data_IF_855286333982
#
_entry.id   IF_855286333982
#
_cell.length_a   1.000
_cell.length_b   1.000
_cell.length_c   1.000
_cell.angle_alpha   90.00
_cell.angle_beta   90.00
_cell.angle_gamma   90.00
#
_symmetry.space_group_name_H-M   'P 1'
#
loop_
_entity.id
_entity.type
_entity.pdbx_description
1 polymer ?
#
# COMPACT_ATOMS: atom_id res chain seq x y z
N UNK A 1 7.47 -49.15 16.21
CA UNK A 1 7.87 -47.98 16.17
C UNK A 1 7.35 -47.19 17.02
N UNK A 2 8.56 -46.57 17.86
CA UNK A 2 8.96 -46.29 19.25
C UNK A 2 8.07 -44.98 19.43
N UNK A 3 7.14 -44.10 19.91
CA UNK A 3 6.57 -42.67 19.84
C UNK A 3 7.12 -42.13 20.80
N UNK A 4 7.91 -42.18 21.26
CA UNK A 4 8.61 -41.44 22.73
C UNK A 4 10.02 -40.69 21.35
N UNK A 5 10.31 -40.98 20.20
CA UNK A 5 11.69 -40.92 19.72
C UNK A 5 10.94 -40.04 18.85
N UNK A 6 9.83 -39.76 18.33
CA UNK A 6 9.20 -38.73 17.76
C UNK A 6 8.80 -37.26 18.03
N UNK A 7 8.56 -37.32 19.71
CA UNK A 7 8.60 -36.37 20.29
C UNK A 7 9.93 -35.44 20.53
N UNK A 8 10.65 -36.29 20.93
CA UNK A 8 12.02 -35.76 21.14
C UNK A 8 12.80 -35.27 20.36
N UNK A 9 12.48 -35.92 19.05
CA UNK A 9 13.01 -34.92 17.88
C UNK A 9 11.87 -33.68 17.53
N UNK A 10 10.71 -33.88 17.16
CA UNK A 10 9.88 -32.61 17.07
C UNK A 10 10.48 -31.26 18.53
N UNK A 11 10.80 -31.48 19.57
CA UNK A 11 11.25 -30.76 20.93
C UNK A 11 12.67 -30.05 20.47
N UNK A 12 13.63 -30.72 19.93
CA UNK A 12 14.66 -30.20 19.09
C UNK A 12 14.48 -29.74 17.80
N UNK A 13 13.79 -29.91 17.04
CA UNK A 13 13.97 -29.29 16.02
C UNK A 13 12.49 -27.24 16.19
N UNK A 14 11.88 -27.43 17.22
CA UNK A 14 11.15 -26.29 17.69
C UNK A 14 11.96 -25.62 18.45
N UNK A 15 13.07 -26.16 19.08
CA UNK A 15 14.02 -25.15 20.18
C UNK A 15 15.03 -24.68 18.63
N UNK A 16 15.52 -25.15 17.54
CA UNK A 16 16.27 -24.71 16.80
C UNK A 16 15.53 -23.73 15.87
N UNK A 17 14.18 -23.70 15.68
CA UNK A 17 13.66 -22.70 14.90
C UNK A 17 13.34 -21.80 15.74
N UNK A 18 13.16 -21.64 16.97
CA UNK A 18 12.72 -20.51 18.58
C UNK A 18 14.40 -19.85 17.71
N UNK A 19 15.14 -20.46 17.84
CA UNK A 19 16.76 -19.44 17.46
C UNK A 19 17.28 -19.07 16.19
N UNK A 20 16.81 -19.25 15.35
CA UNK A 20 16.36 -18.75 14.04
C UNK A 20 15.43 -17.66 13.75
N UNK A 21 14.42 -17.89 14.36
CA UNK A 21 14.07 -16.53 14.88
C UNK A 21 14.20 -15.42 15.64
N UNK A 22 14.68 -15.68 16.75
CA UNK A 22 15.02 -14.96 17.62
C UNK A 22 16.67 -13.99 17.24
N UNK A 23 17.03 -14.34 15.94
CA UNK A 23 18.66 -13.70 15.57
C UNK A 23 18.64 -13.25 14.56
N UNK A 24 17.34 -12.98 13.69
CA UNK A 24 17.51 -12.07 12.40
C UNK A 24 16.81 -11.07 12.64
N UNK A 25 17.45 -9.73 13.13
CA UNK A 25 17.10 -8.45 12.76
C UNK A 25 16.28 -8.20 11.99
N UNK A 26 15.74 -7.31 11.62
CA UNK A 26 14.49 -6.78 10.41
C UNK A 26 15.58 -6.55 9.54
N UNK A 27 16.26 -5.76 9.32
CA UNK A 27 17.62 -5.33 8.73
C UNK A 27 18.24 -5.97 7.98
N UNK A 28 18.09 -7.71 8.55
CA UNK A 28 19.27 -9.00 8.08
C UNK A 28 18.29 -9.57 7.53
N UNK A 29 17.04 -9.52 7.24
CA UNK A 29 15.92 -10.07 6.50
C UNK A 29 15.31 -9.56 5.45
N UNK A 30 15.52 -8.13 5.51
CA UNK A 30 14.54 -7.54 4.43
C UNK A 30 15.76 -6.15 4.12
N UNK A 31 17.36 -6.24 5.02
CA UNK A 31 17.85 -4.84 4.33
C UNK A 31 18.16 -4.63 2.75
N UNK A 32 18.37 -5.53 1.77
CA UNK A 32 18.37 -5.79 0.85
C UNK A 32 17.15 -4.97 -0.27
N UNK A 33 15.81 -5.38 0.09
CA UNK A 33 14.86 -4.80 -0.06
C UNK A 33 14.56 -3.16 -0.18
N UNK A 34 15.07 -3.12 1.57
CA UNK A 34 14.67 -1.70 1.61
C UNK A 34 16.09 -0.80 1.04
N UNK A 35 17.27 -1.04 0.97
CA UNK A 35 18.21 -0.54 0.32
C UNK A 35 17.61 -0.59 -1.18
N UNK A 36 17.19 -1.17 -1.74
CA UNK A 36 16.33 -1.15 -3.10
C UNK A 36 15.41 -0.01 -3.17
N UNK A 37 14.17 -0.28 -1.78
CA UNK A 37 12.97 0.51 -2.10
C UNK A 37 13.77 2.17 -2.30
N UNK A 38 14.73 2.10 -1.54
CA UNK A 38 15.22 3.62 -1.37
C UNK A 38 15.85 4.07 -2.32
N UNK A 39 16.97 3.43 -3.19
CA UNK A 39 17.37 4.13 -4.25
C UNK A 39 16.59 3.85 -5.57
N UNK A 40 15.69 2.83 -5.56
CA UNK A 40 14.18 3.20 -6.91
C UNK A 40 13.46 4.46 -6.21
N UNK A 41 13.53 4.91 -5.17
CA UNK A 41 12.81 6.05 -4.83
C UNK A 41 13.43 7.24 -4.85
N UNK A 42 14.97 7.27 -4.64
CA UNK A 42 15.71 8.44 -5.25
C UNK A 42 15.81 8.64 -6.37
N UNK A 43 16.30 7.50 -7.31
CA UNK A 43 16.07 7.76 -8.91
C UNK A 43 15.44 8.63 -9.33
N UNK A 44 13.45 8.02 -9.04
CA UNK A 44 12.61 8.74 -8.90
C UNK A 44 12.12 10.24 -8.95
N UNK A 45 12.39 10.05 -7.47
CA UNK A 45 12.65 11.68 -7.09
C UNK A 45 13.56 12.40 -7.93
N UNK A 46 14.77 12.52 -8.63
CA UNK A 46 15.73 12.68 -8.89
C UNK A 46 15.58 13.29 -10.66
N UNK A 47 14.67 12.19 -11.22
CA UNK A 47 14.29 12.15 -12.32
C UNK A 47 12.56 12.75 -12.50
N UNK A 48 12.26 12.64 -11.11
CA UNK A 48 10.76 13.87 -11.34
C UNK A 48 10.98 15.25 -10.97
N UNK A 49 12.17 16.03 -10.14
CA UNK A 49 12.56 16.72 -10.51
C UNK A 49 13.42 17.38 -11.25
N UNK A 50 13.96 16.67 -12.16
CA UNK A 50 14.34 17.34 -13.55
C UNK A 50 13.68 17.48 -14.29
N UNK A 51 12.45 16.86 -14.64
CA UNK A 51 11.38 16.56 -15.59
C UNK A 51 10.30 18.18 -15.24
N UNK A 52 10.31 18.13 -13.70
CA UNK A 52 8.99 18.95 -13.34
C UNK A 52 9.88 20.25 -13.64
N UNK A 53 11.51 20.94 -13.70
CA UNK A 53 12.35 21.37 -13.75
C UNK A 53 12.58 22.14 -15.53
N UNK A 54 12.55 21.19 -16.34
CA UNK A 54 13.00 21.06 -17.43
C UNK A 54 11.57 21.84 -18.15
N UNK A 55 10.44 21.53 -17.78
CA UNK A 55 8.86 21.61 -18.03
C UNK A 55 8.45 23.02 -18.00
N UNK A 56 9.23 23.55 -17.00
CA UNK A 56 8.54 25.11 -16.25
C UNK A 56 10.32 26.05 -16.33
N UNK A 57 11.27 25.91 -17.26
CA UNK A 57 12.48 26.46 -17.39
C UNK A 57 12.04 27.78 -17.98
N UNK A 58 11.18 27.89 -18.63
CA UNK A 58 11.07 29.10 -19.37
C UNK A 58 10.23 30.14 -18.11
N UNK A 59 9.93 29.85 -17.57
CA UNK A 59 8.86 30.24 -15.97
C UNK A 59 10.08 30.93 -15.27
N UNK A 60 11.24 29.59 -14.95
CA UNK A 60 11.88 30.24 -14.18
C UNK A 60 13.27 31.09 -15.12
N UNK A 61 12.96 31.36 -16.46
CA UNK A 61 14.14 32.01 -16.83
C UNK A 61 13.87 33.61 -16.81
N UNK A 62 12.42 33.81 -16.85
CA UNK A 62 11.98 35.16 -16.88
C UNK A 62 11.36 35.62 -16.28
N UNK A 63 11.85 35.18 -14.80
CA UNK A 63 11.55 36.08 -13.13
C UNK A 63 12.65 35.34 -12.02
N UNK A 64 13.85 35.51 -12.40
CA UNK A 64 15.11 35.24 -11.67
C UNK A 64 14.63 35.82 -10.51
N UNK A 65 14.42 36.70 -10.04
CA UNK A 65 14.09 37.59 -8.78
C UNK A 65 13.49 36.64 -7.71
N UNK A 66 12.01 35.97 -8.29
CA UNK A 66 11.63 35.53 -7.37
C UNK A 66 12.14 34.24 -7.47
N UNK A 67 12.13 33.07 -8.77
CA UNK A 67 12.29 31.86 -8.76
C UNK A 67 14.21 31.17 -8.11
N UNK A 68 15.39 32.15 -8.41
CA UNK A 68 16.37 32.00 -8.20
C UNK A 68 17.03 31.45 -6.72
N UNK A 69 15.96 31.79 -5.73
CA UNK A 69 16.20 31.11 -4.35
C UNK A 69 14.84 30.56 -3.86
N UNK A 70 14.47 29.86 -4.44
CA UNK A 70 13.17 28.85 -4.69
C UNK A 70 13.70 26.97 -4.76
N UNK A 71 13.61 26.49 -3.91
CA UNK A 71 13.54 25.32 -3.01
C UNK A 71 13.76 24.36 -4.41
N UNK A 72 13.01 23.80 -5.36
CA UNK A 72 13.33 23.50 -6.51
C UNK A 72 14.57 24.02 -7.26
N UNK A 73 14.81 25.10 -7.69
CA UNK A 73 15.31 26.11 -8.68
C UNK A 73 16.86 26.00 -8.48
N UNK A 74 17.55 26.10 -7.13
CA UNK A 74 18.65 26.29 -6.54
C UNK A 74 19.23 24.85 -6.82
N UNK A 75 18.85 23.68 -6.90
CA UNK A 75 20.10 22.06 -7.44
C UNK A 75 20.36 22.58 -8.93
N UNK A 76 19.31 22.93 -9.61
CA UNK A 76 19.79 22.90 -10.76
C UNK A 76 20.07 24.87 -11.43
N UNK A 77 20.53 25.60 -10.62
CA UNK A 77 20.39 27.34 -10.82
C UNK A 77 21.20 27.74 -12.02
N UNK A 78 22.66 26.64 -12.13
CA UNK A 78 23.97 26.74 -13.27
C UNK A 78 23.16 26.37 -13.97
N UNK A 79 22.63 25.59 -14.61
CA UNK A 79 21.71 25.13 -15.51
C UNK A 79 20.49 25.61 -16.18
N UNK A 80 19.39 26.48 -15.00
CA UNK A 80 19.13 27.52 -15.47
C UNK A 80 19.29 28.61 -16.33
N UNK A 81 20.16 29.70 -15.08
CA UNK A 81 20.97 30.53 -15.18
C UNK A 81 22.18 30.29 -15.62
N UNK A 82 22.64 30.12 -16.62
CA UNK A 82 24.18 29.83 -16.99
C UNK A 82 24.85 30.92 -16.81
N UNK A 83 25.99 31.13 -16.35
CA UNK A 83 26.96 32.27 -16.15
C UNK A 83 28.04 32.27 -16.85
N UNK A 84 28.35 33.20 -17.86
CA UNK A 84 29.94 33.54 -18.53
C UNK A 84 30.76 33.57 -17.33
N UNK A 85 32.15 32.51 -17.39
CA UNK A 85 33.40 32.70 -16.94
C UNK A 85 32.89 31.71 -15.64
N UNK A 86 31.74 30.76 -15.19
CA UNK A 86 31.99 30.57 -14.29
C UNK A 86 30.95 28.16 -15.26
N UNK A 87 31.97 27.65 -14.15
CA UNK A 87 30.72 26.23 -14.64
C UNK A 87 29.80 26.03 -14.03
N UNK A 88 28.65 25.19 -14.47
CA UNK A 88 27.38 25.26 -14.02
C UNK A 88 27.21 24.87 -11.95
N UNK A 89 28.36 24.28 -11.88
CA UNK A 89 29.00 23.60 -10.53
C UNK A 89 29.03 24.87 -9.40
N UNK A 90 30.13 25.81 -10.26
CA UNK A 90 30.13 26.67 -9.28
C UNK A 90 29.01 28.00 -9.08
N UNK A 91 28.79 28.07 -10.29
CA UNK A 91 27.42 28.65 -10.07
C UNK A 91 26.56 28.51 -9.05
N UNK A 92 26.32 27.08 -9.09
CA UNK A 92 25.16 26.60 -7.77
C UNK A 92 25.64 26.92 -6.76
N UNK A 93 27.04 26.33 -6.16
CA UNK A 93 27.06 26.95 -5.08
C UNK A 93 27.47 28.05 -4.86
N UNK A 94 27.82 29.10 -5.51
CA UNK A 94 28.07 30.73 -5.22
C UNK A 94 26.52 31.14 -5.18
N UNK A 95 25.44 30.68 -6.04
CA UNK A 95 23.86 30.74 -5.81
C UNK A 95 23.13 30.13 -4.06
N UNK A 96 23.77 29.27 -3.85
CA UNK A 96 23.38 28.27 -2.84
C UNK A 96 23.57 29.32 -1.69
N UNK A 97 24.99 29.88 -1.28
CA UNK A 97 25.43 30.58 -0.55
C UNK A 97 24.49 32.34 -0.58
N UNK A 98 24.58 32.58 -1.63
CA UNK A 98 23.73 33.98 -1.72
C UNK A 98 22.37 33.63 -1.33
N UNK A 99 21.65 32.91 -1.68
CA UNK A 99 20.27 32.49 -0.69
C UNK A 99 20.03 32.25 0.67
N UNK A 100 21.37 31.49 0.80
CA UNK A 100 21.60 31.26 2.34
C UNK A 100 21.75 33.00 3.02
N UNK A 101 22.13 33.45 2.69
CA UNK A 101 22.34 34.67 3.40
C UNK A 101 21.44 36.12 3.14
N UNK A 102 20.49 35.87 2.11
CA UNK A 102 19.11 36.41 1.60
C UNK A 102 17.92 36.26 3.02
N UNK A 103 18.02 34.82 2.85
CA UNK A 103 17.26 34.09 4.10
C UNK A 103 17.48 34.82 5.08
N UNK A 104 18.66 34.54 5.48
CA UNK A 104 19.19 34.61 6.60
C UNK A 104 19.04 36.81 7.40
N UNK A 105 19.05 37.37 6.28
CA UNK A 105 18.53 38.95 6.50
C UNK A 105 17.41 39.29 6.69
N UNK A 106 16.67 38.54 5.65
CA UNK A 106 14.97 38.76 6.43
C UNK A 106 14.27 38.39 7.79
N UNK A 107 15.41 37.43 7.96
CA UNK A 107 14.91 36.85 10.08
C UNK A 107 15.50 37.62 10.49
N UNK A 108 16.77 38.02 10.34
CA UNK A 108 17.22 39.07 11.20
C UNK A 108 16.70 40.68 11.43
N UNK A 109 15.71 40.71 10.43
CA UNK A 109 15.01 42.06 9.98
C UNK A 109 13.78 41.99 11.44
N UNK A 110 13.19 41.11 11.23
CA UNK A 110 12.18 40.48 11.93
C UNK A 110 12.48 40.39 13.31
N UNK A 111 13.78 39.65 13.56
CA UNK A 111 14.29 39.81 14.94
C UNK A 111 14.82 41.33 15.73
N UNK A 112 15.09 42.01 15.11
CA UNK A 112 15.94 43.32 15.39
C UNK A 112 14.86 44.72 15.35
N UNK A 113 13.62 44.33 15.07
CA UNK A 113 12.28 45.10 15.11
C UNK A 113 12.07 45.74 16.54
N UNK A 114 12.38 45.08 17.58
CA UNK A 114 11.91 44.87 19.01
C UNK A 114 13.25 46.39 19.50
N UNK A 115 14.52 46.02 18.55
CA UNK A 115 15.36 47.18 18.70
C UNK A 115 14.93 48.76 18.91
N UNK A 116 14.92 48.46 17.48
CA UNK A 116 14.39 49.85 16.89
C UNK A 116 12.92 50.73 17.45
N UNK A 117 12.10 49.73 18.35
CA UNK A 117 10.93 50.36 19.15
C UNK A 117 12.01 51.13 20.13
N UNK A 118 12.40 50.57 20.95
CA UNK A 118 13.50 50.99 22.37
C UNK A 118 13.89 51.89 22.03
N UNK A 119 14.60 52.15 20.49
CA UNK A 119 15.00 53.61 20.36
C UNK A 119 14.65 54.98 20.13
N UNK A 120 13.43 54.54 19.44
CA UNK A 120 12.42 55.98 19.64
C UNK A 120 11.31 55.78 20.77
N UNK A 121 11.73 55.33 22.35
CA UNK A 121 11.20 55.76 23.24
C UNK A 121 12.37 56.56 24.22
N UNK A 122 13.51 55.63 23.80
CA UNK A 122 14.75 56.53 24.36
C UNK A 122 14.62 58.04 24.24
N UNK A 123 14.53 58.17 23.01
CA UNK A 123 14.63 59.48 22.25
C UNK A 123 13.63 60.94 22.96
N UNK A 124 12.09 59.79 23.37
CA UNK A 124 11.17 60.44 24.19
C UNK A 124 11.05 61.21 25.12
N UNK A 125 12.45 60.44 26.03
CA UNK A 125 13.10 60.76 27.65
C UNK A 125 13.63 61.65 27.47
N UNK A 126 14.01 61.88 26.60
CA UNK A 126 15.41 63.18 26.80
C UNK A 126 14.38 65.28 26.36
N UNK A 127 13.49 65.01 26.52
CA UNK A 127 12.57 66.16 26.29
C UNK A 127 12.03 66.28 27.93
N UNK A 128 12.34 66.11 28.91
CA UNK A 128 11.76 65.91 29.90
C UNK A 128 12.55 67.18 31.35
N UNK A 129 11.49 67.93 31.48
CA UNK A 129 11.82 68.85 32.49
C UNK A 129 11.93 69.03 33.75
N UNK A 130 12.76 68.88 34.80
CA UNK A 130 12.88 68.05 35.96
C UNK A 130 12.26 68.57 37.07
N UNK A 131 11.25 69.84 37.28
CA UNK A 131 10.64 70.50 37.91
C UNK A 131 9.21 70.05 39.30
N UNK A 132 9.31 68.58 38.98
CA UNK A 132 7.42 68.71 39.38
C UNK A 132 7.12 67.03 40.13
N UNK A 133 5.89 66.94 41.17
CA UNK A 133 6.23 65.20 41.47
C UNK A 133 5.33 64.90 40.74
N UNK A 134 4.71 65.56 39.92
CA UNK A 134 3.87 65.38 38.68
C UNK A 134 4.83 64.41 37.61
N UNK A 135 6.26 65.14 37.41
CA UNK A 135 7.31 64.49 36.43
C UNK A 135 7.71 62.74 37.12
N UNK A 136 7.69 62.98 38.51
CA UNK A 136 7.72 61.33 38.74
C UNK A 136 6.84 60.47 38.18
N UNK A 137 5.82 60.64 38.47
CA UNK A 137 3.59 60.05 38.17
C UNK A 137 4.69 59.51 36.51
N UNK A 138 4.70 60.87 36.30
CA UNK A 138 4.98 60.68 34.27
C UNK A 138 6.17 59.79 34.09
N UNK A 139 7.18 59.85 34.59
CA UNK A 139 8.23 59.02 34.23
C UNK A 139 7.80 57.13 34.66
N UNK A 140 7.00 57.38 35.51
CA UNK A 140 6.47 55.82 35.89
C UNK A 140 5.96 55.21 35.43
N UNK A 141 4.67 56.24 34.68
CA UNK A 141 3.78 55.89 33.59
C UNK A 141 4.93 55.71 32.38
N UNK A 142 5.44 56.15 31.82
CA UNK A 142 6.28 55.89 30.81
C UNK A 142 7.17 54.68 30.72
N UNK A 143 7.53 54.93 31.98
CA UNK A 143 8.16 53.31 32.06
C UNK A 143 7.23 51.96 32.57
N UNK A 144 6.25 52.09 32.77
CA UNK A 144 4.97 50.89 32.76
C UNK A 144 4.84 50.62 31.45
N UNK A 145 4.37 51.73 30.53
CA UNK A 145 3.72 52.23 28.81
C UNK A 145 5.14 51.06 28.30
N UNK A 146 6.25 51.59 28.28
CA UNK A 146 7.57 50.81 27.82
C UNK A 146 7.50 49.55 28.00
N UNK A 147 7.47 49.21 29.65
CA UNK A 147 7.36 47.73 29.66
C UNK A 147 6.68 46.94 29.10
N UNK A 148 5.26 47.49 29.49
CA UNK A 148 3.82 46.96 28.55
C UNK A 148 3.83 46.87 27.39
N UNK A 149 4.46 47.69 26.58
CA UNK A 149 5.05 47.81 25.30
C UNK A 149 6.14 46.11 25.03
N UNK A 150 6.84 46.17 25.31
CA UNK A 150 7.59 45.31 25.39
C UNK A 150 6.79 43.88 25.59
N UNK A 151 6.40 43.61 26.55
CA UNK A 151 6.04 42.56 27.09
C UNK A 151 4.69 42.14 25.85
N UNK A 152 3.89 43.25 25.57
CA UNK A 152 2.93 42.49 24.36
C UNK A 152 3.60 42.40 23.10
N UNK A 153 4.72 43.53 22.69
CA UNK A 153 5.55 42.91 21.41
C UNK A 153 6.43 41.58 21.80
N UNK A 154 6.88 40.96 23.08
CA UNK A 154 7.38 39.69 23.12
C UNK A 154 6.40 38.70 23.22
N UNK A 155 4.92 38.79 23.30
CA UNK A 155 4.03 37.85 23.77
C UNK A 155 3.36 37.65 22.22
N UNK A 156 3.14 38.86 21.28
CA UNK A 156 2.34 38.42 19.88
C UNK A 156 3.69 37.56 18.64
N UNK A 157 5.16 38.04 19.74
CA UNK A 157 6.05 37.51 18.62
C UNK A 157 5.97 35.91 19.18
N UNK A 158 5.84 35.47 20.56
CA UNK A 158 5.74 34.48 21.32
C UNK A 158 4.21 33.61 20.15
N UNK A 159 3.24 34.33 20.20
CA UNK A 159 1.93 33.80 19.80
C UNK A 159 2.46 33.77 18.25
N UNK A 160 2.76 34.30 17.69
CA UNK A 160 2.81 34.20 15.99
C UNK A 160 3.80 33.24 15.99
N UNK A 161 4.96 32.47 16.77
CA UNK A 161 5.78 31.64 16.80
C UNK A 161 5.39 30.33 17.33
N UNK A 162 4.00 30.28 18.38
CA UNK A 162 3.71 29.12 18.15
C UNK A 162 2.61 29.05 17.59
N UNK A 163 1.98 29.59 16.56
CA UNK A 163 1.00 28.98 16.14
C UNK A 163 1.68 28.71 14.60
N UNK A 164 3.32 29.08 14.05
CA UNK A 164 3.87 28.74 12.76
C UNK A 164 3.91 27.19 13.50
N UNK A 165 4.50 26.89 14.44
CA UNK A 165 4.82 25.98 15.17
C UNK A 165 3.95 24.76 14.75
N UNK A 166 2.30 24.99 15.43
CA UNK A 166 1.43 24.33 15.56
C UNK A 166 0.77 24.10 13.87
N UNK A 167 1.19 24.93 13.32
CA UNK A 167 0.78 24.68 11.79
C UNK A 167 1.94 23.94 10.94
N UNK A 168 3.12 23.24 11.48
CA UNK A 168 4.07 22.33 10.65
C UNK A 168 3.54 21.15 11.77
N UNK A 169 3.90 21.11 13.12
CA UNK A 169 3.43 19.95 13.71
C UNK A 169 1.81 19.01 13.13
N UNK A 170 0.80 20.12 12.68
CA UNK A 170 -0.10 19.60 12.03
C UNK A 170 0.07 19.07 10.87
N UNK A 171 1.19 19.66 9.89
CA UNK A 171 1.53 19.30 8.63
C UNK A 171 2.14 18.01 8.69
N UNK A 172 3.02 17.75 9.43
CA UNK A 172 3.81 17.07 9.70
C UNK A 172 3.36 15.32 10.55
N UNK A 173 2.36 15.83 11.27
CA UNK A 173 1.00 14.28 11.76
C UNK A 173 0.53 14.17 10.10
N UNK A 174 0.15 15.37 9.65
CA UNK A 174 -0.94 14.71 8.08
C UNK A 174 -0.10 14.03 7.53
N UNK A 175 1.26 14.23 7.29
CA UNK A 175 2.22 14.01 6.44
C UNK A 175 2.48 12.21 7.15
N UNK A 176 3.07 12.03 8.16
CA UNK A 176 3.07 10.68 8.64
C UNK A 176 1.70 9.97 8.58
N UNK A 177 0.48 10.38 8.95
CA UNK A 177 -0.41 9.39 8.43
C UNK A 177 -0.69 9.22 7.09
N UNK A 178 -1.04 10.23 6.17
CA UNK A 178 -1.01 9.71 4.86
C UNK A 178 0.56 8.89 4.20
N UNK A 179 1.42 8.70 4.52
CA UNK A 179 2.85 7.94 4.46
C UNK A 179 2.40 6.57 5.00
N UNK A 180 1.63 6.15 6.22
CA UNK A 180 1.57 4.87 6.86
C UNK A 180 0.11 4.53 5.74
N UNK A 181 -0.95 5.31 5.61
CA UNK A 181 -2.21 5.13 5.30
C UNK A 181 -2.62 4.38 4.19
N UNK A 182 -2.17 5.48 3.19
CA UNK A 182 -1.55 5.00 1.55
C UNK A 182 -1.59 3.83 1.51
N UNK A 183 0.08 2.74 1.97
CA UNK A 183 0.64 1.73 1.36
C UNK A 183 -0.52 0.82 2.00
N UNK A 184 -0.59 1.16 3.50
CA UNK A 184 -1.70 0.45 3.89
C UNK A 184 -2.84 -0.40 3.36
N UNK A 185 -3.56 0.77 2.52
CA UNK A 185 -4.92 0.99 1.87
C UNK A 185 -4.34 -0.34 0.52
N UNK A 186 -3.25 0.12 -0.22
CA UNK A 186 -2.98 -0.87 -1.29
C UNK A 186 -2.65 -2.39 -0.71
N UNK A 187 -2.24 -2.61 0.45
CA UNK A 187 -2.12 -3.99 0.71
C UNK A 187 -3.64 -4.36 1.25
N UNK A 188 -4.84 -4.03 1.78
CA UNK A 188 -5.77 -4.40 1.61
C UNK A 188 -6.53 -4.99 0.07
N UNK A 189 -6.15 -3.56 -0.45
CA UNK A 189 -7.11 -3.46 -1.87
C UNK A 189 -6.45 -4.85 -2.64
N UNK A 190 -4.94 -4.84 -2.36
CA UNK A 190 -4.27 -6.24 -3.00
C UNK A 190 -5.12 -7.65 -2.22
N UNK A 191 -5.42 -7.82 -1.49
CA UNK A 191 -5.76 -8.96 -0.78
C UNK A 191 -7.78 -9.35 -1.42
N UNK A 192 -8.18 -8.32 -1.07
CA UNK A 192 -9.48 -7.79 -2.05
C UNK A 192 -9.46 -8.68 -3.31
N UNK A 193 -8.76 -8.32 -4.06
CA UNK A 193 -8.42 -8.93 -5.69
C UNK A 193 -8.14 -10.29 -5.39
N UNK A 194 -7.32 -10.95 -4.52
CA UNK A 194 -6.99 -12.01 -4.80
C UNK A 194 -8.02 -12.87 -4.57
N UNK A 195 -8.67 -12.17 -3.46
CA UNK A 195 -10.29 -13.33 -2.97
C UNK A 195 -10.82 -12.96 -3.63
N UNK A 196 -11.22 -12.23 -4.44
CA UNK A 196 -12.28 -12.11 -5.32
C UNK A 196 -11.83 -12.72 -6.55
N UNK A 197 -10.31 -13.26 -7.42
CA UNK A 197 -9.88 -14.06 -8.32
C UNK A 197 -10.30 -15.55 -7.95
N UNK A 198 -9.91 -15.65 -6.57
CA UNK A 198 -10.41 -17.27 -5.71
C UNK A 198 -12.00 -17.36 -6.36
N UNK A 199 -12.69 -16.39 -5.76
CA UNK A 199 -14.23 -16.89 -5.48
C UNK A 199 -14.76 -16.79 -7.04
N UNK A 200 -13.97 -16.26 -8.35
CA UNK A 200 -14.78 -16.32 -9.52
C UNK A 200 -13.50 -17.45 -10.13
N UNK A 201 -12.73 -18.15 -9.50
CA UNK A 201 -11.82 -19.18 -10.15
C UNK A 201 -12.96 -20.45 -9.54
N UNK A 202 -12.99 -20.38 -8.82
CA UNK A 202 -14.18 -21.70 -7.76
C UNK A 202 -15.43 -21.47 -8.73
N UNK A 203 -16.13 -20.64 -8.78
CA UNK A 203 -17.87 -20.56 -9.58
C UNK A 203 -17.35 -21.32 -11.10
N UNK A 204 -16.53 -20.70 -11.81
CA UNK A 204 -16.06 -21.29 -13.19
C UNK A 204 -15.96 -22.84 -13.02
N UNK A 205 -15.11 -23.37 -12.04
CA UNK A 205 -14.56 -24.73 -11.91
C UNK A 205 -16.10 -25.92 -11.57
N UNK A 206 -17.11 -24.86 -10.71
CA UNK A 206 -18.24 -25.93 -10.37
C UNK A 206 -19.05 -25.53 -11.19
N UNK A 207 -18.92 -24.75 -12.34
CA UNK A 207 -19.90 -24.64 -13.26
C UNK A 207 -19.42 -25.36 -14.77
N UNK A 208 -18.36 -25.71 -14.59
CA UNK A 208 -17.52 -27.11 -15.94
C UNK A 208 -17.66 -28.17 -14.81
N UNK A 209 -17.93 -28.54 -13.76
CA UNK A 209 -18.11 -30.01 -13.20
C UNK A 209 -19.61 -30.42 -13.40
N UNK A 210 -20.46 -29.39 -13.12
CA UNK A 210 -22.07 -29.51 -13.43
C UNK A 210 -22.73 -29.72 -14.67
N UNK A 211 -21.76 -29.18 -15.42
CA UNK A 211 -22.17 -29.78 -17.18
C UNK A 211 -21.77 -30.62 -17.53
N UNK A 212 -20.45 -31.72 -16.95
CA UNK A 212 -19.82 -32.38 -17.03
C UNK A 212 -20.76 -34.08 -16.50
N UNK A 213 -21.32 -33.24 -15.30
CA UNK A 213 -22.01 -34.06 -14.31
C UNK A 213 -23.78 -34.39 -15.43
N UNK A 214 -24.02 -33.45 -16.53
CA UNK A 214 -25.48 -33.52 -16.70
C UNK A 214 -25.22 -33.89 -17.92
N UNK A 215 -24.06 -34.24 -18.72
CA UNK A 215 -23.78 -34.79 -19.76
C UNK A 215 -23.65 -36.51 -19.33
N UNK A 216 -23.00 -36.72 -18.55
CA UNK A 216 -22.65 -38.15 -17.94
C UNK A 216 -24.06 -38.52 -17.65
N UNK A 217 -25.14 -37.70 -17.06
CA UNK A 217 -26.29 -38.90 -17.03
C UNK A 217 -26.90 -39.14 -18.45
N UNK A 218 -27.02 -37.60 -18.81
CA UNK A 218 -27.37 -37.17 -20.47
C UNK A 218 -27.04 -39.21 -20.95
N UNK A 219 -25.71 -39.53 -20.98
CA UNK A 219 -25.37 -40.72 -22.25
C UNK A 219 -26.26 -41.94 -21.27
N UNK A 220 -25.42 -41.98 -19.70
CA UNK A 220 -26.36 -43.12 -19.65
C UNK A 220 -27.64 -43.35 -19.89
N UNK A 221 -28.78 -41.94 -19.89
CA UNK A 221 -30.20 -42.31 -19.95
C UNK A 221 -30.14 -43.03 -21.70
N UNK A 222 -29.21 -42.36 -22.35
CA UNK A 222 -29.16 -42.72 -23.77
C UNK A 222 -29.12 -44.29 -24.12
N UNK A 223 -28.06 -44.40 -23.14
CA UNK A 223 -27.65 -46.24 -23.50
C UNK A 223 -28.60 -47.11 -22.62
N UNK A 224 -29.29 -46.50 -21.59
CA UNK A 224 -30.26 -47.46 -20.60
C UNK A 224 -31.45 -47.27 -22.27
N UNK A 225 -31.92 -46.35 -22.80
CA UNK A 225 -33.07 -46.38 -23.96
C UNK A 225 -32.49 -47.54 -24.92
N UNK A 226 -31.60 -47.38 -25.34
CA UNK A 226 -31.39 -48.15 -26.32
C UNK A 226 -30.99 -50.05 -25.74
N UNK A 227 -30.92 -50.20 -24.49
CA UNK A 227 -30.55 -51.57 -24.27
C UNK A 227 -32.10 -51.67 -24.41
N UNK A 228 -32.83 -51.06 -23.82
CA UNK A 228 -34.89 -51.49 -23.20
C UNK A 228 -34.98 -51.61 -25.02
N UNK A 229 -35.15 -51.10 -25.62
CA UNK A 229 -35.14 -51.00 -27.07
C UNK A 229 -34.68 -51.58 -28.09
N UNK A 230 -33.64 -52.71 -27.76
CA UNK A 230 -32.97 -53.73 -28.55
C UNK A 230 -33.69 -54.89 -27.44
N UNK A 231 -33.42 -54.94 -26.39
CA UNK A 231 -33.82 -56.24 -25.32
C UNK A 231 -34.98 -56.40 -25.41
N UNK A 232 -36.04 -55.98 -25.14
CA UNK A 232 -37.24 -56.00 -24.76
C UNK A 232 -38.06 -56.87 -26.40
N UNK A 233 -38.08 -56.21 -27.82
CA UNK A 233 -38.91 -56.71 -28.82
C UNK A 233 -38.10 -58.11 -29.17
N UNK A 234 -36.86 -58.38 -28.80
CA UNK A 234 -36.54 -60.02 -28.54
C UNK A 234 -37.04 -61.31 -27.54
N UNK A 235 -37.65 -61.10 -26.60
CA UNK A 235 -38.67 -61.54 -25.47
C UNK A 235 -40.00 -61.54 -26.17
N UNK A 236 -40.45 -61.02 -27.23
CA UNK A 236 -41.58 -60.69 -27.92
C UNK A 236 -42.17 -61.69 -28.91
N UNK A 237 -41.03 -61.80 -30.16
CA UNK A 237 -40.98 -62.72 -31.03
C UNK A 237 -41.24 -63.93 -31.02
N UNK A 238 -42.28 -64.79 -30.98
CA UNK A 238 -42.60 -66.11 -30.89
C UNK A 238 -42.61 -66.56 -32.21
N UNK A 239 -40.59 -67.31 -32.42
CA UNK A 239 -40.64 -68.11 -33.42
C UNK A 239 -39.31 -68.88 -33.21
N UNK A 240 -40.01 -70.26 -33.35
CA UNK A 240 -39.67 -71.39 -34.34
C UNK A 240 -37.95 -71.81 -34.51
N UNK A 241 -37.80 -72.72 -33.15
CA UNK A 241 -36.44 -73.54 -33.80
C UNK A 241 -35.53 -73.57 -32.20
N UNK A 242 -36.11 -74.68 -31.70
CA UNK A 242 -35.52 -75.48 -30.75
C UNK A 242 -34.10 -75.62 -30.20
N UNK A 243 -33.27 -75.16 -31.38
CA UNK A 243 -31.99 -75.49 -31.38
C UNK A 243 -31.16 -74.29 -31.17
N UNK A 244 -31.13 -72.72 -31.92
CA UNK A 244 -30.71 -72.17 -32.33
C UNK A 244 -30.69 -70.70 -31.08
N UNK A 245 -31.87 -70.81 -30.30
CA UNK A 245 -32.66 -70.11 -29.53
C UNK A 245 -31.59 -69.59 -28.04
N UNK A 246 -30.97 -70.81 -27.53
CA UNK A 246 -30.32 -70.35 -26.80
C UNK A 246 -28.83 -70.13 -26.96
N UNK A 247 -28.26 -69.94 -28.12
CA UNK A 247 -26.80 -69.40 -28.52
C UNK A 247 -27.42 -67.98 -28.65
N UNK A 248 -28.39 -67.40 -29.47
CA UNK A 248 -28.76 -66.16 -29.92
C UNK A 248 -29.29 -65.26 -28.05
N UNK A 249 -29.83 -66.04 -27.12
CA UNK A 249 -30.09 -65.68 -25.98
C UNK A 249 -28.75 -65.36 -24.92
N UNK A 250 -27.68 -66.38 -25.38
CA UNK A 250 -26.49 -66.00 -24.29
C UNK A 250 -26.04 -65.32 -25.10
N UNK A 251 -25.44 -65.09 -26.13
CA UNK A 251 -24.47 -64.02 -26.97
C UNK A 251 -24.86 -62.54 -26.80
N UNK A 252 -26.03 -62.82 -26.66
CA UNK A 252 -27.26 -61.23 -26.24
C UNK A 252 -26.82 -61.23 -25.07
N UNK A 253 -27.03 -62.19 -24.39
CA UNK A 253 -26.62 -61.78 -22.98
C UNK A 253 -25.32 -61.19 -22.24
N UNK A 254 -23.97 -62.06 -22.76
CA UNK A 254 -22.74 -62.15 -22.87
C UNK A 254 -22.48 -60.09 -23.33
N UNK A 255 -23.35 -59.93 -24.38
CA UNK A 255 -22.50 -59.21 -25.21
C UNK A 255 -23.45 -57.41 -24.25
N UNK A 256 -24.32 -57.77 -23.58
CA UNK A 256 -25.52 -56.90 -22.47
C UNK A 256 -24.85 -56.65 -21.28
N UNK A 257 -24.05 -57.72 -20.79
CA UNK A 257 -23.69 -58.13 -19.27
C UNK A 257 -22.00 -57.13 -19.60
N UNK A 258 -21.28 -57.39 -20.82
CA UNK A 258 -20.12 -56.73 -20.91
C UNK A 258 -20.05 -55.03 -21.55
N UNK A 259 -21.15 -54.34 -22.13
CA UNK A 259 -21.63 -53.54 -22.11
C UNK A 259 -21.92 -52.60 -20.56
N UNK A 260 -22.67 -53.34 -19.77
CA UNK A 260 -22.81 -53.00 -18.80
C UNK A 260 -21.82 -52.94 -17.68
N UNK A 261 -20.68 -53.71 -17.70
CA UNK A 261 -19.68 -53.51 -17.06
C UNK A 261 -18.84 -52.44 -17.82
N UNK A 262 -18.84 -51.88 -18.72
CA UNK A 262 -18.05 -50.98 -18.95
C UNK A 262 -18.65 -49.33 -19.16
N UNK A 263 -20.15 -49.43 -18.90
CA UNK A 263 -20.70 -48.40 -18.17
C UNK A 263 -20.58 -48.09 -16.95
N UNK A 264 -20.20 -49.11 -16.09
CA UNK A 264 -20.12 -49.07 -15.01
C UNK A 264 -18.73 -48.18 -14.69
N UNK A 265 -17.87 -49.08 -15.09
CA UNK A 265 -16.40 -48.48 -15.39
C UNK A 265 -16.35 -46.75 -15.74
N UNK A 266 -17.09 -46.37 -16.76
CA UNK A 266 -17.02 -44.91 -16.88
C UNK A 266 -17.63 -44.69 -16.15
N UNK A 267 -18.74 -44.78 -15.86
CA UNK A 267 -19.38 -43.69 -14.16
C UNK A 267 -18.73 -43.93 -13.21
N UNK A 268 -18.18 -45.12 -12.94
CA UNK A 268 -17.37 -45.09 -11.52
C UNK A 268 -15.91 -43.96 -11.87
N UNK A 269 -15.38 -44.04 -12.84
CA UNK A 269 -14.12 -42.78 -13.13
C UNK A 269 -14.78 -41.19 -13.13
N UNK A 270 -15.76 -41.14 -13.68
CA UNK A 270 -16.45 -39.68 -14.09
C UNK A 270 -16.49 -39.91 -12.26
N UNK A 271 -17.35 -40.62 -11.20
CA UNK A 271 -17.58 -40.10 -10.27
C UNK A 271 -16.05 -40.14 -9.58
N UNK A 272 -14.89 -40.85 -9.89
CA UNK A 272 -13.84 -40.43 -8.79
C UNK A 272 -13.00 -39.35 -9.50
N UNK A 273 -12.94 -39.20 -10.26
CA UNK A 273 -12.35 -37.28 -11.08
C UNK A 273 -13.48 -36.37 -10.19
N UNK A 274 -14.75 -36.24 -9.96
CA UNK A 274 -15.69 -35.63 -9.36
C UNK A 274 -15.47 -35.00 -8.32
N UNK A 275 -14.94 -36.69 -7.47
CA UNK A 275 -14.82 -36.60 -6.26
C UNK A 275 -13.76 -36.14 -5.77
N UNK A 276 -12.23 -36.41 -6.79
CA UNK A 276 -11.17 -36.01 -6.70
C UNK A 276 -10.87 -33.97 -6.87
N UNK A 277 -11.75 -33.67 -7.64
CA UNK A 277 -11.83 -32.30 -7.71
C UNK A 277 -12.51 -31.82 -7.11
N UNK A 278 -13.40 -31.80 -6.35
CA UNK A 278 -14.15 -31.61 -5.65
C UNK A 278 -13.47 -31.17 -4.16
N UNK A 279 -12.72 -32.54 -3.30
CA UNK A 279 -12.02 -32.70 -2.54
C UNK A 279 -10.53 -31.28 -2.98
N UNK A 280 -10.53 -30.77 -4.07
CA UNK A 280 -9.04 -29.95 -4.13
C UNK A 280 -9.43 -28.97 -3.64
N UNK A 281 -11.07 -28.45 -4.39
CA UNK A 281 -11.75 -27.17 -4.15
C UNK A 281 -12.10 -26.41 -2.75
N UNK A 282 -12.25 -27.72 -2.02
CA UNK A 282 -12.63 -28.07 -0.67
C UNK A 282 -11.69 -27.45 0.09
N UNK A 283 -10.25 -28.18 0.17
CA UNK A 283 -9.03 -27.86 0.51
C UNK A 283 -8.50 -26.20 0.84
N UNK A 284 -9.10 -25.90 -1.05
CA UNK A 284 -8.38 -24.18 -0.76
C UNK A 284 -9.67 -23.32 -0.08
N UNK A 285 -10.29 -23.61 0.89
CA UNK A 285 -11.59 -22.85 1.27
C UNK A 285 -11.85 -22.52 2.74
N UNK A 286 -10.69 -23.23 3.58
CA UNK A 286 -10.38 -22.62 5.20
C UNK A 286 -9.75 -21.42 5.19
N UNK A 287 -9.04 -20.87 4.75
CA UNK A 287 -8.65 -19.70 5.23
C UNK A 287 -9.12 -18.62 5.06
N UNK A 288 -9.84 -18.62 6.38
CA UNK A 288 -10.96 -17.61 6.68
C UNK A 288 -10.54 -16.26 6.31
N UNK A 289 -11.76 -15.48 6.10
CA UNK A 289 -11.42 -14.22 5.47
C UNK A 289 -10.70 -13.78 6.39
N UNK A 290 -9.57 -12.52 6.36
CA UNK A 290 -8.90 -12.00 7.45
C UNK A 290 -9.79 -11.12 8.06
N UNK A 291 -9.89 -10.82 9.72
CA UNK A 291 -10.97 -10.23 10.27
C UNK A 291 -10.80 -8.69 10.12
N UNK A 292 -11.73 -8.25 9.72
CA UNK A 292 -11.91 -6.63 9.53
C UNK A 292 -10.87 -5.97 10.65
N UNK A 293 -9.95 -5.37 10.49
CA UNK A 293 -9.41 -4.29 11.46
C UNK A 293 -10.07 -3.43 12.49
N UNK A 294 -10.15 -3.91 13.61
CA UNK A 294 -10.70 -3.10 14.38
C UNK A 294 -10.40 -1.55 14.39
N UNK A 295 -11.11 -0.60 13.87
CA UNK A 295 -10.99 0.68 13.46
C UNK A 295 -10.51 1.15 15.03
N UNK A 296 -9.58 1.74 15.32
CA UNK A 296 -9.00 2.71 16.70
C UNK A 296 -10.33 3.67 16.50
N UNK A 297 -10.63 3.93 17.86
CA UNK A 297 -11.42 5.47 17.55
C UNK A 297 -10.74 6.74 17.42
N UNK A 298 -10.95 7.48 16.45
CA UNK A 298 -10.27 8.78 16.67
C UNK A 298 -10.07 9.09 17.83
N UNK A 299 -8.64 9.48 18.54
CA UNK A 299 -8.54 10.69 19.59
C UNK A 299 -8.37 11.95 19.12
#
# INVERSE_FOLDING_TARGET
MNKNDDYMNIGKSVKNLKHIYKKTTYFKSYGTSIFLFIFITLIFFLFFSYYNVKNNIHKYQSNPSEYRCHPTVIPFAGYIYPHPGMTNSQFNRSNIMYCMRETLKDMLIDILQPLEYVSQQIQKIQTINFGSLNFLQTLFSDIRNVMSGIFGLLYNLLENFFASINHIIVFLSSAFIKTVTIPLSVIYASNIVIYCMRIIAKRLLTSIITALTILGIFTVSIFIFVFCAVFFPTLIIPFVGEILAPIFATTAAVGTASIFLVTYIIIAVIYGEIAHALSIGLKISYEEAPNPPKLRPPF
#
